data_IF_844223298655
#
_entry.id   IF_844223298655
#
_cell.length_a   1.000
_cell.length_b   1.000
_cell.length_c   1.000
_cell.angle_alpha   90.00
_cell.angle_beta   90.00
_cell.angle_gamma   90.00
#
_symmetry.space_group_name_H-M   'P 1'
#
loop_
_entity.id
_entity.type
_entity.pdbx_description
1 polymer ?
#
# COMPACT_ATOMS: atom_id res chain seq x y z
N UNK A 1 -8.59 11.60 -7.19
CA UNK A 1 -8.16 9.83 -7.72
C UNK A 1 -8.64 8.47 -6.98
N UNK A 2 -8.52 8.56 -5.73
CA UNK A 2 -9.14 7.52 -4.59
C UNK A 2 -10.63 7.34 -4.94
N UNK A 3 -11.51 8.15 -5.39
CA UNK A 3 -12.88 7.84 -5.49
C UNK A 3 -13.28 7.26 -6.42
N UNK A 4 -12.72 7.55 -7.87
CA UNK A 4 -12.94 6.50 -8.97
C UNK A 4 -12.47 4.94 -8.48
N UNK A 5 -11.45 4.52 -7.77
CA UNK A 5 -10.92 3.00 -7.35
C UNK A 5 -12.00 2.16 -6.90
N UNK A 6 -12.11 2.95 -5.89
CA UNK A 6 -13.26 2.44 -4.49
C UNK A 6 -14.71 1.61 -5.50
N UNK A 7 -15.34 2.28 -6.76
CA UNK A 7 -16.35 1.20 -6.92
C UNK A 7 -15.75 0.19 -7.95
N UNK A 8 -14.76 0.08 -8.54
CA UNK A 8 -13.76 -0.34 -9.11
C UNK A 8 -13.26 -1.81 -8.46
N UNK A 9 -13.16 -1.89 -7.73
CA UNK A 9 -11.56 -2.61 -6.69
C UNK A 9 -12.93 -4.06 -6.37
N UNK A 10 -12.45 -5.42 -6.23
CA UNK A 10 -12.87 -6.68 -6.00
C UNK A 10 -13.16 -6.34 -5.08
N UNK A 11 -14.23 -7.56 -4.27
CA UNK A 11 -14.73 -7.62 -2.95
C UNK A 11 -13.94 -8.25 -1.90
N UNK A 12 -13.67 -7.67 -0.72
CA UNK A 12 -12.44 -8.24 -0.23
C UNK A 12 -10.96 -7.50 -0.71
N UNK A 13 -10.97 -6.74 -1.77
CA UNK A 13 -9.77 -5.78 -2.19
C UNK A 13 -9.06 -5.35 -0.95
N UNK A 14 -7.49 -5.24 -1.12
CA UNK A 14 -6.74 -4.42 -0.47
C UNK A 14 -6.11 -2.96 -0.83
N UNK A 15 -6.14 -1.76 -0.50
CA UNK A 15 -5.72 -0.73 -0.98
C UNK A 15 -4.56 -0.70 0.03
N UNK A 16 -3.11 -0.79 -0.50
CA UNK A 16 -1.63 0.54 0.38
C UNK A 16 -2.08 1.47 -0.18
N UNK A 17 -1.56 2.57 0.83
CA UNK A 17 -1.77 4.07 0.19
C UNK A 17 -0.28 4.32 1.15
N UNK A 18 0.66 5.29 0.13
CA UNK A 18 1.64 5.87 0.83
C UNK A 18 1.84 7.37 0.40
N UNK A 19 0.80 7.60 0.18
CA UNK A 19 0.52 9.38 -0.31
C UNK A 19 -0.74 9.64 -0.79
N UNK A 20 -0.57 10.91 -0.92
CA UNK A 20 -1.79 12.20 -2.24
C UNK A 20 -1.49 12.77 -2.58
N UNK A 21 -0.53 12.26 -3.40
CA UNK A 21 0.32 13.27 -4.42
C UNK A 21 -0.59 14.33 -5.25
N UNK A 22 -1.68 13.81 -5.80
CA UNK A 22 -2.72 14.77 -6.53
C UNK A 22 -3.13 15.71 -4.91
N UNK A 23 -2.90 15.96 -4.27
CA UNK A 23 -3.51 16.64 -3.04
C UNK A 23 -2.46 17.43 -2.18
N UNK A 24 -1.13 17.59 -2.73
CA UNK A 24 -0.26 18.10 -1.82
C UNK A 24 -0.26 19.46 -2.33
N UNK A 25 -0.55 20.19 -3.15
CA UNK A 25 -0.15 21.54 -3.32
C UNK A 25 -1.48 22.15 -3.40
N UNK A 26 -3.17 21.20 -2.71
CA UNK A 26 -4.50 21.94 -2.64
C UNK A 26 -4.13 22.57 -1.20
N UNK A 27 -4.68 23.57 -1.36
CA UNK A 27 -5.28 24.83 -0.18
C UNK A 27 -6.32 24.03 0.71
N UNK A 28 -7.15 23.49 0.12
CA UNK A 28 -8.21 22.55 0.93
C UNK A 28 -8.41 20.93 0.31
N UNK A 29 -8.12 20.32 0.76
CA UNK A 29 -8.10 18.90 0.25
C UNK A 29 -9.42 18.30 0.08
N UNK A 30 -9.41 17.83 -0.90
CA UNK A 30 -10.84 17.05 -1.46
C UNK A 30 -10.95 16.14 -0.26
N UNK A 31 -12.05 15.74 -0.24
CA UNK A 31 -12.21 14.82 0.89
C UNK A 31 -12.71 13.34 0.04
N UNK A 32 -12.65 12.17 0.26
CA UNK A 32 -13.00 10.83 -0.05
C UNK A 32 -14.32 10.95 0.25
N UNK A 33 -15.17 10.69 -1.45
CA UNK A 33 -16.56 10.52 -1.34
C UNK A 33 -17.55 8.99 -1.10
N UNK A 34 -16.63 8.67 -1.56
CA UNK A 34 -17.36 7.10 -2.04
C UNK A 34 -16.63 6.11 -0.73
N UNK A 35 -16.70 6.16 0.40
CA UNK A 35 -16.67 5.20 1.50
C UNK A 35 -17.06 4.17 1.80
N UNK A 36 -18.33 4.17 1.61
CA UNK A 36 -19.28 3.14 1.57
C UNK A 36 -18.80 2.17 0.74
N UNK A 37 -18.39 2.13 -0.46
CA UNK A 37 -17.48 0.83 -0.85
C UNK A 37 -16.59 0.22 0.42
N UNK A 38 -15.93 0.46 0.70
CA UNK A 38 -15.25 -0.08 1.82
C UNK A 38 -15.99 -0.57 3.16
N UNK A 39 -17.26 -0.23 3.32
CA UNK A 39 -17.86 -1.07 4.09
C UNK A 39 -18.26 -2.30 3.05
N UNK A 40 -19.21 -1.93 2.27
CA UNK A 40 -20.00 -2.95 1.18
C UNK A 40 -19.61 -3.86 0.64
N UNK A 41 -18.08 -3.90 0.12
CA UNK A 41 -17.36 -4.75 -0.56
C UNK A 41 -15.66 -5.11 0.41
N UNK A 42 -15.99 -4.85 1.59
CA UNK A 42 -15.44 -5.63 2.63
C UNK A 42 -13.65 -5.25 2.60
N UNK A 43 -13.41 -4.18 2.02
CA UNK A 43 -11.64 -3.16 1.27
C UNK A 43 -11.21 -3.04 2.96
N UNK A 44 -9.98 -3.82 2.72
CA UNK A 44 -8.89 -3.41 3.84
C UNK A 44 -8.34 -1.77 3.01
N UNK A 45 -8.13 -1.03 3.67
CA UNK A 45 -7.19 0.39 3.89
C UNK A 45 -6.23 -0.22 4.52
N UNK A 46 -4.80 0.43 4.61
CA UNK A 46 -3.67 0.40 5.09
C UNK A 46 -2.51 1.66 4.93
N UNK A 47 -2.12 2.39 5.61
CA UNK A 47 -1.04 3.30 5.48
C UNK A 47 0.30 2.49 5.52
N UNK A 48 0.99 3.36 5.12
CA UNK A 48 2.29 2.82 5.14
C UNK A 48 3.57 4.12 4.46
N UNK A 49 4.82 4.15 5.22
CA UNK A 49 5.34 5.68 4.67
C UNK A 49 6.76 5.40 4.66
N UNK A 50 7.41 6.33 3.91
CA UNK A 50 9.02 5.75 3.35
C UNK A 50 9.95 5.11 4.28
N UNK A 51 9.29 5.15 5.80
CA UNK A 51 10.51 4.78 6.98
C UNK A 51 9.82 3.19 7.44
N UNK A 52 8.27 3.12 6.51
CA UNK A 52 7.86 2.03 6.79
C UNK A 52 8.61 0.47 6.06
N UNK A 53 9.70 0.31 6.07
CA UNK A 53 10.52 -0.97 5.57
C UNK A 53 10.58 -1.81 6.06
N UNK A 54 10.83 -3.37 5.91
CA UNK A 54 11.23 -4.64 6.08
C UNK A 54 12.89 -4.88 5.60
N UNK A 55 13.34 -4.59 6.52
CA UNK A 55 14.95 -5.79 5.94
C UNK A 55 15.26 -7.44 5.45
N UNK A 56 15.62 -7.86 4.76
CA UNK A 56 15.40 -8.78 4.42
C UNK A 56 17.16 -9.10 4.35
N UNK A 57 17.77 -10.13 4.84
CA UNK A 57 18.80 -10.78 4.60
C UNK A 57 19.26 -11.56 3.63
N UNK A 58 20.37 -11.34 2.94
CA UNK A 58 21.07 -12.12 2.04
C UNK A 58 19.97 -12.25 0.46
N UNK A 59 20.43 -11.92 -0.50
CA UNK A 59 20.02 -12.03 -2.14
C UNK A 59 19.22 -13.09 -2.10
N UNK A 60 19.41 -14.19 -1.63
CA UNK A 60 18.67 -15.38 -1.66
C UNK A 60 17.12 -15.07 -0.88
N UNK A 61 17.46 -14.50 -0.06
CA UNK A 61 16.03 -13.92 0.59
C UNK A 61 14.86 -13.36 -0.28
N UNK A 62 15.29 -12.27 -1.30
CA UNK A 62 14.88 -11.36 -2.28
C UNK A 62 13.10 -12.30 -2.61
N UNK A 63 13.30 -13.27 -3.25
CA UNK A 63 12.11 -13.67 -4.06
C UNK A 63 10.64 -14.03 -2.77
N UNK A 64 11.44 -14.72 -1.67
CA UNK A 64 10.46 -14.83 -0.68
C UNK A 64 10.07 -13.09 -0.31
N UNK A 65 10.64 -12.45 0.24
CA UNK A 65 9.96 -11.05 0.67
C UNK A 65 9.43 -10.66 -0.57
N UNK A 66 9.57 -10.77 -1.91
CA UNK A 66 8.73 -10.48 -3.13
C UNK A 66 7.26 -11.23 -3.05
N UNK A 67 7.40 -12.30 -2.85
CA UNK A 67 5.69 -13.23 -3.04
C UNK A 67 5.27 -12.62 -1.81
N UNK A 68 5.72 -12.26 -0.43
CA UNK A 68 5.27 -11.65 0.51
C UNK A 68 4.65 -10.64 0.31
N UNK A 69 4.88 -9.65 -0.80
CA UNK A 69 4.61 -8.08 -1.14
C UNK A 69 3.28 -8.69 -1.87
N UNK A 70 3.54 -9.16 -3.12
CA UNK A 70 2.60 -9.65 -3.58
C UNK A 70 1.04 -10.79 -3.10
N UNK A 71 1.44 -11.72 -2.48
CA UNK A 71 0.27 -11.98 -1.75
C UNK A 71 -0.25 -10.81 -0.20
N UNK A 72 -0.12 -10.20 -0.66
CA UNK A 72 -0.16 -8.82 0.63
C UNK A 72 -0.15 -8.80 1.88
N UNK A 73 0.78 -10.17 2.45
CA UNK A 73 1.57 -10.25 4.00
C UNK A 73 2.41 -9.24 4.14
N UNK A 74 3.02 -8.45 3.55
CA UNK A 74 3.73 -7.48 3.65
C UNK A 74 3.16 -6.38 2.92
N UNK A 75 3.11 -5.06 3.64
CA UNK A 75 2.87 -3.82 3.11
C UNK A 75 3.65 -2.85 3.79
N UNK A 76 4.13 -1.87 2.52
CA UNK A 76 5.88 -1.25 2.95
C UNK A 76 6.56 -1.50 2.22
N UNK A 77 7.96 -1.09 2.07
CA UNK A 77 8.86 -1.26 1.71
C UNK A 77 9.82 -2.66 1.73
N UNK A 78 10.11 -3.25 0.83
CA UNK A 78 10.93 -4.40 1.10
C UNK A 78 12.08 -4.18 0.34
N UNK A 79 13.15 -4.28 1.47
CA UNK A 79 14.80 -3.64 1.78
C UNK A 79 15.90 -5.13 1.70
N UNK A 80 16.44 -5.53 0.60
CA UNK A 80 17.05 -6.63 0.82
C UNK A 80 18.59 -6.20 0.97
N UNK A 81 19.44 -7.21 2.05
CA UNK A 81 20.67 -5.96 2.42
C UNK A 81 21.41 -7.38 1.75
N UNK A 82 22.36 -6.83 1.13
CA UNK A 82 22.95 -7.42 -0.18
C UNK A 82 24.38 -7.73 0.85
N UNK A 83 25.09 -7.41 1.40
CA UNK A 83 26.31 -7.05 2.22
C UNK A 83 26.20 -5.87 2.86
N UNK A 84 27.30 -6.12 4.21
CA UNK A 84 27.71 -5.45 5.09
C UNK A 84 29.04 -4.77 4.75
N UNK A 85 28.81 -3.91 4.81
CA UNK A 85 30.56 -2.98 4.85
C UNK A 85 31.17 -3.42 5.75
#
# INVERSE_FOLDING_TARGET
MLDSVLPNIRPHGRITACGTISQYDEEEPDATHNLMYVIVKKIRMQGFVVFDYFIVEGIEAAPAALVGHFSGRKVGKQVVLVARD
#
